data_IF_637033149339
#
_entry.id   IF_637033149339
#
_cell.length_a   1.000
_cell.length_b   1.000
_cell.length_c   1.000
_cell.angle_alpha   90.00
_cell.angle_beta   90.00
_cell.angle_gamma   90.00
#
_symmetry.space_group_name_H-M   'P 1'
#
loop_
_entity.id
_entity.type
_entity.pdbx_description
1 polymer ?
#
# COMPACT_ATOMS: atom_id res chain seq x y z
N UNK A 1 11.66 7.11 2.77
CA UNK A 1 10.73 7.59 4.06
C UNK A 1 10.60 6.51 5.36
N UNK A 2 11.58 6.35 5.92
CA UNK A 2 11.18 5.16 7.28
C UNK A 2 10.05 5.67 7.88
N UNK A 3 8.97 4.64 8.08
CA UNK A 3 7.77 5.04 9.32
C UNK A 3 7.91 3.58 10.47
N UNK A 4 7.91 4.35 11.21
CA UNK A 4 8.01 3.27 12.99
C UNK A 4 6.55 2.88 12.54
N UNK A 5 6.50 1.59 12.57
CA UNK A 5 4.77 1.02 12.35
C UNK A 5 4.97 0.56 14.38
N UNK A 6 3.27 1.55 14.54
CA UNK A 6 2.79 1.21 15.53
C UNK A 6 1.31 0.56 15.70
N UNK A 7 1.34 -0.72 16.54
CA UNK A 7 0.02 -1.56 16.00
C UNK A 7 -0.58 -0.61 17.66
N UNK A 8 -2.19 -0.43 16.73
CA UNK A 8 -2.93 0.54 17.63
C UNK A 8 -3.02 -0.81 18.93
N UNK A 9 -3.18 -1.75 19.22
CA UNK A 9 -3.34 -2.13 20.64
C UNK A 9 -1.84 -1.96 21.94
N UNK A 10 -0.84 -1.63 21.04
CA UNK A 10 -0.13 -1.57 21.67
C UNK A 10 0.44 0.52 21.75
N UNK A 11 -0.38 1.25 21.22
CA UNK A 11 -0.38 2.59 21.38
C UNK A 11 -0.67 3.32 22.46
N UNK A 12 -0.17 4.12 23.03
CA UNK A 12 -0.86 5.14 23.98
C UNK A 12 -0.63 6.76 22.83
N UNK A 13 -1.94 7.10 22.83
CA UNK A 13 -1.80 8.48 22.31
C UNK A 13 -1.38 9.17 22.56
N UNK A 14 -0.79 9.61 23.69
CA UNK A 14 0.27 10.55 24.17
C UNK A 14 1.48 10.45 24.28
N UNK A 15 2.34 9.36 23.88
CA UNK A 15 3.73 8.81 23.20
C UNK A 15 3.48 9.02 22.35
N UNK A 16 2.79 8.83 21.10
CA UNK A 16 3.42 8.93 19.87
C UNK A 16 3.61 10.77 19.39
N UNK A 17 4.02 10.31 18.16
CA UNK A 17 4.94 11.97 17.37
C UNK A 17 4.35 12.54 16.88
N UNK A 18 4.61 13.62 16.19
CA UNK A 18 3.69 13.66 14.74
C UNK A 18 4.71 13.99 14.09
N UNK A 19 4.69 14.00 12.48
CA UNK A 19 3.68 14.06 11.74
C UNK A 19 3.23 12.42 11.81
N UNK A 20 1.89 12.23 11.99
CA UNK A 20 1.48 10.62 11.86
C UNK A 20 0.49 10.36 11.10
N UNK A 21 0.46 9.39 10.60
CA UNK A 21 -0.26 8.41 9.86
C UNK A 21 -1.27 7.41 10.50
N UNK A 22 -2.30 7.34 10.41
CA UNK A 22 -3.47 6.59 11.08
C UNK A 22 -4.43 6.21 10.00
N UNK A 23 -3.93 4.16 9.90
CA UNK A 23 -5.55 3.96 9.25
C UNK A 23 -6.18 2.63 9.98
N UNK A 24 -7.69 3.19 9.67
CA UNK A 24 -8.78 2.76 10.46
C UNK A 24 -9.94 2.69 9.79
N UNK A 25 -10.21 1.95 9.82
CA UNK A 25 -11.93 1.13 9.49
C UNK A 25 -12.97 1.87 10.23
N UNK A 26 -14.39 2.01 10.07
CA UNK A 26 -15.28 2.56 10.69
C UNK A 26 -15.32 1.47 11.67
N UNK A 27 -15.31 0.30 11.04
CA UNK A 27 -15.68 -1.31 12.47
C UNK A 27 -14.77 -1.27 13.41
N UNK A 28 -13.04 -0.84 13.19
CA UNK A 28 -12.27 -0.85 13.48
C UNK A 28 -12.47 0.49 15.10
N UNK A 29 -12.88 1.48 14.33
CA UNK A 29 -13.37 2.25 15.71
C UNK A 29 -14.59 1.73 16.66
N UNK A 30 -15.51 1.36 16.17
CA UNK A 30 -16.94 0.48 16.50
C UNK A 30 -16.63 -0.23 17.52
N UNK A 31 -15.57 -1.46 16.72
CA UNK A 31 -15.96 -2.84 17.55
C UNK A 31 -13.96 -2.98 18.41
N UNK A 32 -13.32 -2.05 18.10
CA UNK A 32 -12.28 -2.66 18.41
C UNK A 32 -11.56 -1.38 19.07
N UNK A 33 -12.00 -0.75 19.57
CA UNK A 33 -12.45 0.02 20.72
C UNK A 33 -11.48 1.56 20.53
N UNK A 34 -10.91 2.16 19.00
CA UNK A 34 -10.09 2.83 18.70
C UNK A 34 -10.88 4.24 18.64
N UNK A 35 -12.35 4.17 18.87
CA UNK A 35 -12.61 5.35 19.27
C UNK A 35 -12.17 6.08 19.94
N UNK A 36 -11.35 6.05 21.27
CA UNK A 36 -10.51 6.41 22.18
C UNK A 36 -9.39 7.01 21.85
N UNK A 37 -8.30 6.19 20.88
CA UNK A 37 -7.11 6.61 20.14
C UNK A 37 -7.35 7.44 19.31
N UNK A 38 -8.08 7.74 18.19
CA UNK A 38 -8.71 8.63 16.96
C UNK A 38 -8.92 9.76 18.23
N UNK A 39 -9.55 9.89 19.07
CA UNK A 39 -10.24 11.15 19.29
C UNK A 39 -9.46 11.97 20.01
N UNK A 40 -8.29 10.84 20.63
CA UNK A 40 -6.48 11.66 21.41
C UNK A 40 -6.30 12.07 20.48
N UNK A 41 -6.02 11.51 19.53
CA UNK A 41 -4.72 11.71 18.12
C UNK A 41 -5.34 12.93 17.89
N UNK A 42 -6.65 13.06 17.16
CA UNK A 42 -7.31 14.37 16.57
C UNK A 42 -7.46 15.78 17.50
N UNK A 43 -7.80 15.62 18.89
CA UNK A 43 -7.58 16.72 19.71
C UNK A 43 -6.34 17.29 19.59
N UNK A 44 -5.20 16.27 19.80
CA UNK A 44 -3.88 16.77 20.25
C UNK A 44 -3.56 17.14 18.99
N UNK A 45 -3.92 17.00 17.60
CA UNK A 45 -3.15 17.18 16.77
C UNK A 45 -3.73 18.73 16.46
N UNK A 46 -4.85 18.86 16.50
CA UNK A 46 -5.27 20.24 16.64
C UNK A 46 -4.81 21.37 17.67
N UNK A 47 -4.54 20.98 19.10
CA UNK A 47 -4.00 21.45 20.28
C UNK A 47 -2.45 22.03 19.57
N UNK A 48 -1.67 21.01 19.13
CA UNK A 48 -0.48 20.96 19.15
C UNK A 48 -0.32 21.68 17.54
N UNK A 49 -1.35 22.29 16.83
CA UNK A 49 -1.13 22.17 15.06
C UNK A 49 -0.12 20.70 14.43
N UNK A 50 -0.68 20.05 15.03
CA UNK A 50 0.39 19.27 14.00
C UNK A 50 -0.51 18.36 13.03
N UNK A 51 0.75 17.61 11.99
CA UNK A 51 -0.01 16.87 11.11
C UNK A 51 -0.20 15.73 11.53
N UNK A 52 -1.66 15.40 11.51
CA UNK A 52 -2.61 14.31 11.44
C UNK A 52 -3.03 13.69 10.42
N UNK A 53 -2.48 12.51 9.98
CA UNK A 53 -3.85 12.01 8.41
C UNK A 53 -4.57 11.04 9.41
N UNK A 54 -5.47 10.67 9.06
CA UNK A 54 -6.61 9.81 9.50
C UNK A 54 -6.85 9.19 7.88
N UNK A 55 -6.23 8.01 7.74
CA UNK A 55 -7.17 7.32 6.55
C UNK A 55 -8.55 6.53 6.94
N UNK A 56 -9.34 6.58 6.65
CA UNK A 56 -10.71 5.29 6.94
C UNK A 56 -11.22 5.04 5.65
N UNK A 57 -12.19 4.18 5.72
CA UNK A 57 -13.15 3.66 4.58
C UNK A 57 -14.29 4.63 4.47
N UNK A 58 -13.63 5.71 5.17
CA UNK A 58 -15.66 6.70 4.98
C UNK A 58 -14.87 8.12 4.89
N UNK A 59 -15.70 8.96 4.51
CA UNK A 59 -14.84 10.15 4.73
C UNK A 59 -16.10 10.83 5.86
N UNK A 60 -16.78 10.04 6.29
CA UNK A 60 -17.04 10.94 7.45
C UNK A 60 -17.28 9.42 9.11
N UNK A 61 -15.46 9.61 9.23
CA UNK A 61 -15.68 8.46 10.30
C UNK A 61 -16.54 8.74 11.68
N UNK A 62 -17.43 8.14 12.67
CA UNK A 62 -18.07 8.05 13.85
C UNK A 62 -17.08 7.97 14.92
N UNK A 63 -17.69 8.48 15.72
CA UNK A 63 -17.41 8.23 17.47
C UNK A 63 -18.10 7.73 18.10
N UNK A 64 -19.21 7.14 18.28
CA UNK A 64 -20.86 6.97 18.64
C UNK A 64 -20.60 6.90 20.31
N UNK A 65 -19.88 6.22 21.32
CA UNK A 65 -19.69 6.48 22.85
C UNK A 65 -19.73 7.99 22.84
N UNK A 66 -18.77 9.32 21.90
CA UNK A 66 -18.44 10.38 22.42
C UNK A 66 -19.60 11.47 22.03
N UNK A 67 -20.55 11.36 20.92
CA UNK A 67 -21.43 11.68 20.64
C UNK A 67 -22.68 11.80 20.70
N UNK A 68 -22.91 13.20 21.94
CA UNK A 68 -23.70 13.64 22.04
C UNK A 68 -25.27 13.40 21.62
N UNK A 69 -25.03 13.54 20.16
CA UNK A 69 -26.21 13.41 18.70
C UNK A 69 -25.86 11.85 17.73
N UNK A 70 -26.59 10.92 18.02
CA UNK A 70 -26.92 9.89 16.99
C UNK A 70 -26.22 10.56 15.46
N UNK A 71 -25.62 9.97 14.84
CA UNK A 71 -24.93 10.19 13.50
C UNK A 71 -23.75 11.26 13.11
N UNK A 72 -23.52 12.21 14.43
CA UNK A 72 -22.53 13.12 14.30
C UNK A 72 -20.56 12.72 13.72
N UNK A 73 -20.31 12.98 13.08
CA UNK A 73 -18.85 12.69 12.81
C UNK A 73 -18.21 13.01 13.61
N UNK A 74 -16.73 12.59 13.41
CA UNK A 74 -15.60 13.45 14.34
C UNK A 74 -15.58 14.73 13.28
N UNK A 75 -15.56 14.78 11.73
CA UNK A 75 -15.11 16.18 11.03
C UNK A 75 -16.38 17.19 11.27
N UNK A 76 -17.53 16.51 11.74
CA UNK A 76 -18.60 17.88 12.02
C UNK A 76 -18.29 18.25 13.64
N UNK A 77 -17.59 17.31 14.43
CA UNK A 77 -16.86 18.03 15.37
C UNK A 77 -16.14 18.58 15.98
N UNK A 78 -14.74 18.51 14.65
CA UNK A 78 -13.68 19.33 14.58
C UNK A 78 -13.75 20.02 13.54
N UNK A 79 -14.29 20.87 13.63
CA UNK A 79 -14.29 21.90 12.22
C UNK A 79 -12.93 22.35 11.16
N UNK A 80 -11.73 22.21 11.92
CA UNK A 80 -10.79 22.50 10.97
C UNK A 80 -9.93 21.22 10.63
N UNK A 81 -11.01 20.02 10.55
CA UNK A 81 -10.01 18.81 10.04
C UNK A 81 -10.72 18.85 8.32
N UNK A 82 -9.58 18.90 7.62
CA UNK A 82 -9.52 18.87 5.86
C UNK A 82 -9.76 17.62 5.29
N UNK A 83 -11.24 17.07 4.83
CA UNK A 83 -11.60 15.76 4.24
C UNK A 83 -11.02 16.28 3.31
N UNK A 84 -9.92 14.83 2.66
CA UNK A 84 -9.61 14.56 1.17
C UNK A 84 -10.14 13.51 1.38
N UNK A 85 -10.80 13.12 -0.85
CA UNK A 85 -10.99 12.45 -1.05
C UNK A 85 -9.91 11.55 -2.25
N UNK A 86 -10.01 9.97 -1.59
CA UNK A 86 -8.23 9.35 -2.40
C UNK A 86 -8.68 9.32 -3.91
N UNK A 87 -10.04 9.02 -4.41
CA UNK A 87 -9.77 9.17 -5.89
C UNK A 87 -9.26 10.77 -5.98
N UNK A 88 -9.64 11.49 -5.79
CA UNK A 88 -9.41 13.15 -6.16
C UNK A 88 -7.80 13.13 -5.79
N UNK A 89 -7.19 12.45 -4.90
CA UNK A 89 -5.87 12.99 -4.20
C UNK A 89 -5.08 12.12 -5.19
N UNK A 90 -5.54 10.92 -5.46
CA UNK A 90 -5.00 10.27 -6.10
C UNK A 90 -4.50 10.39 -7.69
N UNK A 91 -5.66 10.73 -8.31
CA UNK A 91 -5.97 11.21 -9.85
C UNK A 91 -5.00 12.98 -10.02
N UNK A 92 -4.99 13.41 -9.03
CA UNK A 92 -4.06 14.65 -8.75
C UNK A 92 -2.04 14.42 -9.15
N UNK A 93 -2.03 12.97 -8.27
CA UNK A 93 -0.64 12.70 -8.17
C UNK A 93 -0.59 12.00 -9.39
N UNK A 94 -1.05 10.93 -10.01
CA UNK A 94 -1.14 10.35 -11.04
C UNK A 94 -0.68 11.44 -12.34
N UNK A 95 -1.72 12.58 -12.60
CA UNK A 95 -1.50 13.71 -13.34
C UNK A 95 -0.47 14.38 -13.71
N UNK A 96 0.06 14.40 -12.34
CA UNK A 96 1.07 15.63 -12.27
C UNK A 96 2.46 15.13 -11.87
N UNK A 97 2.58 14.06 -11.28
CA UNK A 97 3.56 13.56 -11.00
C UNK A 97 4.43 12.39 -11.49
N UNK A 98 3.29 11.51 -11.88
CA UNK A 98 3.71 10.42 -12.63
C UNK A 98 3.90 10.34 -14.38
N UNK A 99 4.80 9.79 -14.74
CA UNK A 99 4.16 9.20 -16.44
C UNK A 99 4.02 7.85 -16.69
N UNK A 100 2.56 7.21 -16.04
CA UNK A 100 2.33 6.52 -16.10
C UNK A 100 1.57 5.81 -17.45
N UNK A 101 2.01 4.90 -17.91
CA UNK A 101 1.62 3.87 -19.33
C UNK A 101 0.11 3.07 -19.08
N UNK A 102 0.23 2.57 -17.54
CA UNK A 102 -0.76 2.06 -17.30
C UNK A 102 -2.12 2.94 -17.19
N UNK A 103 -3.29 2.28 -17.84
CA UNK A 103 -4.53 3.31 -17.70
C UNK A 103 -4.84 3.08 -16.62
N UNK A 104 -5.35 4.24 -15.91
CA UNK A 104 -5.98 4.94 -14.96
C UNK A 104 -7.32 3.94 -14.49
N UNK A 105 -7.94 3.59 -15.34
CA UNK A 105 -9.16 2.56 -15.65
C UNK A 105 -9.31 1.22 -15.01
N UNK A 106 -7.87 1.21 -15.55
CA UNK A 106 -7.44 -0.59 -15.31
C UNK A 106 -6.78 -0.52 -13.52
N UNK A 107 -6.55 0.33 -13.40
CA UNK A 107 -6.12 0.33 -11.66
C UNK A 107 -5.69 2.15 -11.12
N UNK A 108 -6.24 2.16 -9.89
CA UNK A 108 -5.82 3.07 -9.22
C UNK A 108 -4.64 3.44 -8.61
N UNK A 109 -3.86 2.31 -8.41
CA UNK A 109 -3.02 1.36 -7.26
C UNK A 109 -1.77 2.90 -7.82
N UNK A 110 -1.63 3.78 -7.01
CA UNK A 110 0.29 4.17 -6.82
C UNK A 110 1.30 4.02 -7.40
N UNK A 111 1.22 2.66 -6.47
CA UNK A 111 2.15 1.44 -6.93
C UNK A 111 2.42 1.11 -8.08
N UNK A 112 1.34 0.63 -9.11
CA UNK A 112 1.36 0.15 -10.15
C UNK A 112 2.14 1.07 -11.42
N UNK A 113 1.62 2.88 -11.42
CA UNK A 113 1.83 3.64 -11.93
C UNK A 113 3.20 4.01 -11.54
N UNK A 114 3.65 4.25 -10.30
CA UNK A 114 5.26 4.25 -10.32
C UNK A 114 6.18 3.44 -10.83
N UNK A 115 5.91 2.27 -11.07
CA UNK A 115 6.12 1.25 -11.66
C UNK A 115 6.46 1.37 -13.05
N UNK A 116 5.32 1.69 -13.86
CA UNK A 116 5.06 1.89 -14.80
C UNK A 116 6.03 3.52 -15.68
N UNK A 117 6.01 4.21 -14.87
CA UNK A 117 6.59 5.27 -15.21
C UNK A 117 7.85 4.82 -15.00
N UNK A 118 8.56 4.47 -13.94
CA UNK A 118 10.54 4.22 -14.12
C UNK A 118 10.31 2.75 -15.28
N UNK A 119 9.80 1.95 -15.61
CA UNK A 119 9.39 1.38 -16.84
C UNK A 119 9.60 1.66 -17.89
N UNK A 120 8.94 2.71 -18.67
CA UNK A 120 8.67 3.67 -19.55
C UNK A 120 9.80 4.25 -19.65
N UNK A 121 10.29 4.94 -18.72
CA UNK A 121 11.81 5.73 -18.86
C UNK A 121 12.96 4.92 -19.24
N UNK A 122 13.14 3.66 -19.10
CA UNK A 122 13.85 2.77 -19.46
C UNK A 122 13.49 1.79 -20.61
N UNK A 123 12.44 2.05 -21.21
CA UNK A 123 12.62 1.13 -22.29
C UNK A 123 11.78 0.07 -22.13
N UNK A 124 11.72 -0.26 -20.93
CA UNK A 124 10.77 -1.82 -20.89
C UNK A 124 9.29 -1.55 -21.02
N UNK A 125 8.66 -2.88 -20.72
CA UNK A 125 7.37 -2.85 -21.08
C UNK A 125 6.71 -2.28 -19.53
N UNK A 126 5.64 -1.38 -20.03
CA UNK A 126 4.98 -0.71 -18.77
C UNK A 126 3.41 -0.44 -19.25
N UNK A 127 3.04 -1.23 -20.18
CA UNK A 127 1.65 -0.77 -20.89
C UNK A 127 0.36 -1.46 -20.29
N UNK A 128 0.94 -2.46 -19.17
CA UNK A 128 -0.35 -3.22 -18.42
C UNK A 128 0.13 -4.05 -17.47
N UNK A 129 -0.79 -4.53 -16.01
CA UNK A 129 -0.31 -4.69 -14.60
C UNK A 129 0.64 -6.04 -14.98
N UNK A 130 0.43 -6.86 -16.03
CA UNK A 130 1.07 -8.11 -16.57
C UNK A 130 2.19 -7.68 -16.92
N UNK A 131 2.63 -6.66 -17.82
CA UNK A 131 4.07 -6.32 -18.34
C UNK A 131 5.05 -5.16 -17.22
N UNK A 132 4.65 -5.14 -16.18
CA UNK A 132 5.56 -4.38 -14.89
C UNK A 132 5.85 -5.72 -14.31
N UNK A 133 5.47 -7.02 -14.56
CA UNK A 133 5.67 -8.21 -13.42
C UNK A 133 6.56 -9.04 -14.31
N UNK A 134 6.71 -8.70 -15.27
CA UNK A 134 8.06 -9.84 -15.98
C UNK A 134 9.13 -9.28 -15.77
N UNK A 135 10.00 -9.99 -14.63
CA UNK A 135 10.98 -9.92 -13.83
C UNK A 135 11.93 -9.85 -15.04
N UNK A 136 12.11 -10.23 -16.18
CA UNK A 136 13.23 -10.83 -17.25
C UNK A 136 13.38 -9.57 -18.05
N UNK A 137 12.06 -8.37 -18.14
CA UNK A 137 12.64 -6.99 -18.73
C UNK A 137 12.91 -5.73 -17.66
N UNK A 138 12.16 -6.35 -16.03
CA UNK A 138 12.21 -5.37 -15.12
C UNK A 138 13.65 -4.90 -14.95
N UNK A 139 13.32 -3.18 -15.06
CA UNK A 139 14.28 -2.24 -14.90
C UNK A 139 15.02 -2.84 -13.24
N UNK A 140 15.84 -2.78 -12.79
CA UNK A 140 16.68 -3.24 -11.69
C UNK A 140 16.16 -2.19 -10.20
N UNK A 141 15.92 -0.86 -10.71
CA UNK A 141 15.11 0.22 -9.47
C UNK A 141 13.65 0.08 -10.04
N UNK A 142 13.00 -0.74 -10.59
CA UNK A 142 11.56 -0.91 -10.30
C UNK A 142 10.97 -1.24 -9.14
N UNK A 143 10.07 -0.95 -8.37
CA UNK A 143 9.95 -0.95 -7.13
C UNK A 143 8.69 -2.38 -7.60
N UNK A 144 8.84 -3.36 -8.21
CA UNK A 144 7.89 -4.20 -8.40
C UNK A 144 8.84 -5.63 -7.51
N UNK A 145 10.29 -5.15 -7.70
CA UNK A 145 11.16 -6.24 -7.07
C UNK A 145 10.92 -6.26 -5.76
N UNK A 146 10.20 -5.18 -5.13
CA UNK A 146 9.61 -5.37 -3.65
C UNK A 146 8.42 -6.33 -3.37
N UNK A 147 8.01 -6.86 -4.05
CA UNK A 147 6.84 -7.50 -4.45
C UNK A 147 7.86 -9.15 -4.07
N UNK A 148 8.46 -9.80 -4.54
CA UNK A 148 9.74 -10.73 -4.81
C UNK A 148 10.58 -10.59 -3.62
N UNK A 149 11.17 -9.71 -3.21
CA UNK A 149 11.88 -9.86 -1.78
C UNK A 149 10.47 -9.83 -0.55
N UNK A 150 9.81 -9.22 -0.48
CA UNK A 150 8.53 -9.81 0.73
C UNK A 150 8.77 -11.07 0.74
N UNK A 151 8.25 -12.07 -0.20
CA UNK A 151 8.20 -13.00 -0.64
C UNK A 151 9.58 -13.85 -0.36
N UNK A 152 10.60 -13.77 -0.54
CA UNK A 152 11.77 -14.32 -0.02
C UNK A 152 12.18 -14.27 1.50
N UNK A 153 12.22 -13.19 2.03
CA UNK A 153 11.86 -12.60 3.29
C UNK A 153 11.44 -12.76 3.96
N UNK A 154 9.98 -13.17 3.86
CA UNK A 154 9.11 -13.75 4.84
C UNK A 154 8.51 -14.97 4.55
N UNK A 155 8.89 -15.85 4.11
CA UNK A 155 8.52 -16.89 3.42
C UNK A 155 9.62 -18.54 3.62
N UNK A 156 10.79 -18.20 4.15
CA UNK A 156 11.37 -19.07 4.17
C UNK A 156 10.97 -20.58 5.58
N UNK A 157 9.90 -20.23 5.94
CA UNK A 157 9.62 -21.02 6.91
C UNK A 157 7.95 -21.82 6.67
N UNK A 158 7.40 -22.03 5.80
CA UNK A 158 6.15 -22.40 5.62
C UNK A 158 6.04 -23.45 4.14
N UNK A 159 6.00 -24.51 3.99
CA UNK A 159 5.66 -25.48 3.19
C UNK A 159 5.47 -25.07 1.60
N UNK A 160 5.77 -25.30 0.91
CA UNK A 160 5.70 -25.47 -0.57
C UNK A 160 4.69 -26.07 -1.52
N UNK A 161 3.89 -26.50 -0.37
CA UNK A 161 2.15 -26.94 -1.27
C UNK A 161 1.38 -26.32 -1.99
N UNK A 162 1.28 -24.94 -1.18
CA UNK A 162 0.37 -24.12 -2.18
C UNK A 162 0.67 -22.62 -2.41
N UNK A 163 2.31 -22.85 -2.51
CA UNK A 163 3.04 -21.34 -2.87
C UNK A 163 1.94 -20.54 -3.94
N UNK A 164 1.60 -20.71 -4.94
CA UNK A 164 0.76 -19.74 -6.12
C UNK A 164 -0.58 -19.04 -5.50
N UNK A 165 -0.83 -20.31 -4.85
CA UNK A 165 -2.58 -19.78 -3.93
C UNK A 165 -2.30 -18.12 -3.29
N UNK A 166 -1.25 -18.54 -2.25
CA UNK A 166 -0.68 -17.51 -1.19
C UNK A 166 -0.37 -16.46 -1.74
N UNK A 167 0.35 -16.50 -3.33
CA UNK A 167 0.93 -15.36 -3.76
C UNK A 167 -0.58 -14.59 -4.56
N UNK A 168 -1.39 -15.40 -4.73
CA UNK A 168 -2.98 -14.51 -5.08
C UNK A 168 -3.55 -14.62 -4.37
N UNK A 169 -3.39 -14.64 -2.78
CA UNK A 169 -4.29 -14.40 -1.67
C UNK A 169 -3.58 -12.91 -1.24
N UNK A 170 -2.49 -13.34 -1.37
CA UNK A 170 -2.12 -11.96 -1.13
C UNK A 170 -1.28 -10.27 -2.07
N UNK A 171 -2.32 -10.93 -3.13
CA UNK A 171 -2.31 -10.17 -4.66
C UNK A 171 -3.79 -9.44 -4.68
N UNK A 172 -4.69 -10.15 -3.63
CA UNK A 172 -6.25 -10.10 -4.44
C UNK A 172 -6.61 -9.16 -4.09
N UNK A 173 -5.69 -7.76 -2.84
CA UNK A 173 -6.23 -6.69 -2.88
C UNK A 173 -5.51 -5.52 -3.30
N UNK A 174 -4.92 -6.25 -4.20
CA UNK A 174 -3.67 -5.15 -5.20
C UNK A 174 -4.22 -5.32 -6.50
N UNK A 175 -4.59 -6.36 -7.06
CA UNK A 175 -4.31 -6.21 -8.64
C UNK A 175 -6.44 -6.75 -8.78
N UNK A 176 -7.26 -5.96 -9.85
CA UNK A 176 -8.32 -6.32 -10.38
C UNK A 176 -8.45 -7.89 -10.67
N UNK A 177 -9.56 -8.10 -11.39
CA UNK A 177 -10.07 -9.47 -12.16
C UNK A 177 -8.85 -9.98 -12.87
N UNK A 178 -8.92 -11.03 -12.49
CA UNK A 178 -7.82 -11.48 -14.20
C UNK A 178 -6.41 -11.41 -13.82
N UNK A 179 -5.54 -10.51 -13.43
CA UNK A 179 -4.29 -10.16 -13.52
C UNK A 179 -3.39 -11.19 -12.54
N UNK A 180 -4.14 -10.91 -11.13
CA UNK A 180 -4.01 -11.46 -9.99
C UNK A 180 -3.18 -13.08 -10.57
N UNK A 181 -3.56 -13.73 -11.43
CA UNK A 181 -3.16 -15.17 -11.99
C UNK A 181 -1.68 -15.16 -12.64
N UNK A 182 -1.67 -13.87 -13.65
CA UNK A 182 -0.37 -13.96 -14.39
C UNK A 182 0.41 -12.95 -13.43
N UNK A 183 0.19 -12.16 -12.42
CA UNK A 183 1.65 -11.72 -11.51
C UNK A 183 1.51 -13.15 -10.70
N UNK A 184 1.03 -13.72 -10.21
CA UNK A 184 1.18 -14.72 -9.63
C UNK A 184 2.37 -15.98 -10.19
N UNK A 185 1.73 -15.75 -11.60
CA UNK A 185 3.30 -16.90 -12.30
C UNK A 185 4.09 -16.18 -12.46
N UNK A 186 4.09 -14.99 -13.08
CA UNK A 186 5.50 -14.03 -13.01
C UNK A 186 6.50 -14.19 -11.31
N UNK A 187 5.72 -13.87 -10.59
CA UNK A 187 6.43 -13.93 -9.20
C UNK A 187 6.97 -15.21 -8.65
N UNK A 188 5.80 -16.48 -8.85
CA UNK A 188 6.70 -17.76 -8.84
C UNK A 188 7.51 -17.95 -9.48
N UNK A 189 7.88 -17.61 -11.10
CA UNK A 189 8.75 -18.06 -11.83
C UNK A 189 10.45 -17.47 -11.37
N UNK A 190 9.72 -16.64 -11.35
CA UNK A 190 11.37 -15.48 -10.49
C UNK A 190 11.70 -15.92 -9.36
N UNK A 191 10.50 -16.38 -8.33
CA UNK A 191 11.36 -16.84 -7.10
C UNK A 191 12.15 -18.03 -6.95
N UNK A 192 11.54 -19.19 -8.15
CA UNK A 192 12.07 -20.29 -8.46
C UNK A 192 13.25 -20.10 -9.20
N UNK A 193 13.62 -19.14 -10.27
CA UNK A 193 14.85 -18.76 -10.59
C UNK A 193 15.92 -18.60 -9.70
N UNK A 194 15.28 -17.42 -9.08
CA UNK A 194 16.48 -17.24 -8.05
C UNK A 194 16.44 -18.38 -6.17
N UNK A 195 16.06 -19.73 -6.79
CA UNK A 195 15.94 -20.53 -6.24
C UNK A 195 15.46 -19.89 -4.51
N UNK A 196 14.67 -19.45 -4.29
CA UNK A 196 13.97 -18.64 -3.06
C UNK A 196 15.16 -18.04 -2.26
N UNK A 197 16.08 -17.56 -2.76
CA UNK A 197 17.81 -16.98 -1.98
C UNK A 197 17.72 -15.52 -2.44
N UNK A 198 18.14 -14.77 -1.32
CA UNK A 198 18.03 -13.37 -1.39
C UNK A 198 18.88 -12.38 -2.28
N UNK A 199 20.18 -13.57 -2.18
CA UNK A 199 21.47 -12.99 -2.80
C UNK A 199 21.16 -13.91 -4.16
N UNK A 200 20.81 -14.48 -4.61
CA UNK A 200 20.41 -14.98 -5.85
C UNK A 200 19.59 -13.90 -6.87
N UNK A 201 18.25 -13.15 -6.14
CA UNK A 201 17.59 -12.82 -6.17
C UNK A 201 18.24 -11.19 -6.42
N UNK A 202 19.08 -10.99 -5.64
CA UNK A 202 19.48 -9.50 -6.14
C UNK A 202 20.71 -9.59 -7.29
N UNK A 203 21.59 -10.94 -7.32
CA UNK A 203 22.35 -11.34 -8.46
C UNK A 203 21.19 -10.89 -10.03
N UNK A 204 19.66 -11.68 -9.41
CA UNK A 204 19.01 -11.67 -11.25
C UNK A 204 18.56 -10.38 -11.57
N UNK A 205 18.44 -9.34 -10.71
CA UNK A 205 18.22 -8.06 -10.78
C UNK A 205 18.83 -7.30 -11.27
N UNK A 206 20.09 -7.18 -10.73
CA UNK A 206 21.81 -6.71 -11.45
C UNK A 206 21.68 -7.04 -13.00
N UNK A 207 21.59 -8.54 -13.54
CA UNK A 207 21.31 -8.80 -14.44
C UNK A 207 20.57 -7.80 -15.61
N UNK A 208 21.40 -7.54 -17.03
CA UNK A 208 20.66 -6.76 -18.28
C UNK A 208 19.65 -8.31 -18.72
N UNK A 209 18.12 -7.49 -19.37
CA UNK A 209 17.44 -8.50 -19.97
C UNK A 209 18.19 -9.65 -20.47
N UNK A 210 18.68 -9.56 -21.03
CA UNK A 210 19.77 -9.97 -22.10
C UNK A 210 19.90 -11.47 -21.54
N UNK A 211 20.83 -11.23 -20.10
CA UNK A 211 21.15 -12.23 -19.45
C UNK A 211 20.32 -12.82 -18.18
N UNK A 212 18.86 -12.43 -18.35
CA UNK A 212 18.39 -13.23 -17.53
C UNK A 212 17.77 -14.30 -17.39
#
# INVERSE_FOLDING_TARGET
>A
MDYDHVSTDDVDPSEVSFPLLHVVTQEGIDEYGEETVVRQLVKRSLDEEARYVLVTDTAAPKTPTYTMKPGKSIVDEFGDIAVRDYEHLSSEFLENHLDSHVPVVDTRNIFFHAASTIHHRQGAPAGSIDDLFDYTEAPPDSPVWESIRYFVRHDLENVLDNYSERIREALRSWTERGDTQRVANHILEALQICEYDPKMLEQYRQRSPNHR
#
